data_IF_283288363265
#
_entry.id   IF_283288363265
#
_cell.length_a   1.000
_cell.length_b   1.000
_cell.length_c   1.000
_cell.angle_alpha   90.00
_cell.angle_beta   90.00
_cell.angle_gamma   90.00
#
_symmetry.space_group_name_H-M   'P 1'
#
loop_
_entity.id
_entity.type
_entity.pdbx_description
1 polymer ?
#
# COMPACT_ATOMS: atom_id res chain seq x y z
N UNK A 1 -10.74 -23.48 33.81
CA UNK A 1 -10.04 -22.15 33.01
C UNK A 1 -9.96 -22.52 31.65
N UNK A 2 -10.40 -21.34 31.66
CA UNK A 2 -10.68 -21.48 29.75
C UNK A 2 -8.91 -21.54 29.40
N UNK A 3 -9.04 -22.34 28.38
CA UNK A 3 -7.71 -22.29 27.87
C UNK A 3 -6.87 -21.18 27.14
N UNK A 4 -5.66 -20.77 27.65
CA UNK A 4 -5.29 -19.55 26.73
C UNK A 4 -4.90 -19.73 25.78
N UNK A 5 -6.34 -19.34 25.08
CA UNK A 5 -6.00 -19.27 23.21
C UNK A 5 -5.22 -18.24 22.53
N UNK A 6 -4.28 -19.17 21.92
CA UNK A 6 -3.37 -17.69 21.10
C UNK A 6 -3.94 -17.81 19.84
N UNK A 7 -4.24 -16.43 18.84
CA UNK A 7 -4.70 -16.41 17.91
C UNK A 7 -3.55 -16.27 16.88
N UNK A 8 -3.73 -17.27 15.92
CA UNK A 8 -2.74 -17.42 14.62
C UNK A 8 -3.47 -16.61 13.50
N UNK A 9 -1.52 -15.46 13.07
CA UNK A 9 -2.20 -14.62 12.24
C UNK A 9 -1.07 -14.78 11.02
N UNK A 10 -1.75 -15.36 9.65
CA UNK A 10 -1.48 -16.10 8.66
C UNK A 10 -0.49 -14.42 7.93
N UNK A 11 0.36 -14.51 7.33
CA UNK A 11 1.11 -12.95 6.45
C UNK A 11 1.98 -13.21 5.37
N UNK A 12 2.21 -12.52 4.82
CA UNK A 12 3.27 -13.15 3.41
C UNK A 12 4.65 -12.58 4.40
N UNK A 13 5.72 -13.50 3.98
CA UNK A 13 7.41 -12.80 4.28
C UNK A 13 7.64 -11.74 4.05
N UNK A 14 6.69 -10.76 2.87
CA UNK A 14 7.52 -9.10 2.50
C UNK A 14 7.35 -8.12 3.68
N UNK A 15 8.40 -7.10 3.73
CA UNK A 15 8.35 -6.54 5.08
C UNK A 15 7.13 -5.72 4.63
N UNK A 16 6.33 -4.97 4.10
CA UNK A 16 5.21 -4.73 3.96
C UNK A 16 3.72 -5.09 4.43
N UNK A 17 4.16 -6.52 4.21
CA UNK A 17 2.57 -7.24 4.56
C UNK A 17 3.12 -7.70 6.28
N UNK A 18 4.00 -7.94 6.46
CA UNK A 18 4.27 -7.97 8.37
C UNK A 18 4.16 -6.74 8.72
N UNK A 19 4.66 -5.99 8.39
CA UNK A 19 3.97 -4.44 9.15
C UNK A 19 2.49 -4.18 8.96
N UNK A 20 1.40 -4.66 8.14
CA UNK A 20 0.53 -4.11 8.06
C UNK A 20 0.14 -5.18 8.99
N UNK A 21 0.52 -6.63 9.17
CA UNK A 21 0.42 -7.51 9.86
C UNK A 21 0.04 -7.29 11.27
N UNK A 22 1.13 -6.59 11.84
CA UNK A 22 1.48 -6.24 12.62
C UNK A 22 0.87 -4.91 13.43
N UNK A 23 0.15 -4.04 12.70
CA UNK A 23 -0.98 -3.03 13.13
C UNK A 23 -1.98 -4.12 13.22
N UNK A 24 -2.38 -4.59 12.42
CA UNK A 24 -3.76 -5.18 13.01
C UNK A 24 -3.63 -5.77 14.33
N UNK A 25 -2.15 -6.65 15.04
CA UNK A 25 -2.06 -6.96 15.83
C UNK A 25 -2.33 -5.90 16.60
N UNK A 26 -1.17 -5.04 16.74
CA UNK A 26 -1.05 -3.93 17.63
C UNK A 26 -2.55 -2.87 18.21
N UNK A 27 -3.68 -2.77 17.24
CA UNK A 27 -4.81 -2.36 17.31
C UNK A 27 -5.84 -3.26 18.07
N UNK A 28 -5.99 -4.40 18.21
CA UNK A 28 -6.16 -5.64 19.07
C UNK A 28 -5.82 -5.60 20.24
N UNK A 29 -4.54 -5.34 20.82
CA UNK A 29 -4.02 -5.83 21.53
C UNK A 29 -4.17 -4.17 22.40
N UNK A 30 -4.42 -3.52 20.97
CA UNK A 30 -4.60 -1.70 22.25
C UNK A 30 -6.08 -1.96 22.81
N UNK A 31 -6.94 -3.19 22.90
CA UNK A 31 -8.13 -3.45 23.16
C UNK A 31 -8.32 -3.99 24.10
N UNK A 32 -7.36 -4.77 23.61
CA UNK A 32 -7.25 -6.05 25.35
C UNK A 32 -5.90 -6.49 25.25
N UNK A 33 -5.10 -6.05 26.20
CA UNK A 33 -3.61 -6.71 25.84
C UNK A 33 -3.43 -8.74 26.78
N UNK A 34 -4.44 -8.85 27.14
CA UNK A 34 -4.47 -10.25 27.38
C UNK A 34 -3.98 -11.23 26.12
N UNK A 35 -4.97 -10.65 24.95
CA UNK A 35 -4.73 -11.42 23.84
C UNK A 35 -3.28 -11.96 23.51
N UNK A 36 -3.08 -13.55 23.13
CA UNK A 36 -2.26 -13.83 22.58
C UNK A 36 -2.20 -13.69 21.26
N UNK A 37 -0.78 -13.77 20.34
CA UNK A 37 -0.77 -14.12 18.87
C UNK A 37 0.39 -14.37 18.76
N UNK A 38 0.25 -15.02 17.53
CA UNK A 38 1.18 -16.32 16.86
C UNK A 38 0.94 -15.78 15.40
N UNK A 39 2.26 -15.14 14.97
CA UNK A 39 2.21 -14.62 13.69
C UNK A 39 2.92 -15.69 12.75
N UNK A 40 2.13 -16.29 11.78
CA UNK A 40 2.75 -17.49 10.64
C UNK A 40 2.86 -17.36 9.29
N UNK A 41 4.30 -16.50 9.20
CA UNK A 41 4.84 -15.74 7.82
C UNK A 41 4.79 -17.34 6.78
N UNK A 42 4.42 -16.58 6.04
CA UNK A 42 3.83 -18.18 4.71
C UNK A 42 5.07 -17.28 3.35
N UNK A 43 5.62 -18.28 2.48
CA UNK A 43 5.60 -17.94 0.99
C UNK A 43 4.62 -18.44 -0.32
N UNK A 44 4.40 -17.20 -0.71
CA UNK A 44 3.03 -17.46 -2.04
C UNK A 44 3.84 -17.92 -3.10
N UNK A 45 3.63 -18.41 -4.08
CA UNK A 45 3.67 -18.43 -5.28
C UNK A 45 4.60 -17.07 -5.99
N UNK A 46 3.55 -15.44 -5.59
CA UNK A 46 3.59 -14.50 -5.84
C UNK A 46 5.25 -13.98 -5.56
N UNK A 47 5.67 -14.95 -4.33
CA UNK A 47 6.77 -14.18 -3.46
C UNK A 47 7.93 -15.01 -4.51
N UNK A 48 8.00 -16.09 -4.72
CA UNK A 48 8.65 -17.13 -5.84
C UNK A 48 9.01 -16.74 -6.66
N UNK A 49 8.20 -15.99 -7.56
CA UNK A 49 7.89 -15.65 -8.97
C UNK A 49 8.31 -14.00 -8.91
N UNK A 50 9.87 -13.37 -8.95
CA UNK A 50 10.05 -12.22 -9.23
C UNK A 50 9.95 -11.59 -10.65
N UNK A 51 10.47 -12.74 -11.57
CA UNK A 51 11.14 -12.86 -12.69
C UNK A 51 10.14 -13.18 -14.19
N UNK A 52 8.98 -13.82 -13.57
CA UNK A 52 7.70 -13.75 -14.95
C UNK A 52 6.84 -12.55 -14.58
N UNK A 53 6.16 -12.91 -15.59
CA UNK A 53 4.97 -11.49 -16.02
C UNK A 53 3.74 -12.08 -15.38
N UNK A 54 3.46 -11.33 -13.97
CA UNK A 54 2.81 -11.41 -13.07
C UNK A 54 1.28 -11.80 -14.46
N UNK A 55 1.30 -10.94 -15.25
CA UNK A 55 0.33 -10.89 -17.05
C UNK A 55 0.32 -12.53 -17.32
N UNK A 56 1.95 -13.77 -17.35
CA UNK A 56 1.92 -14.46 -17.46
C UNK A 56 0.94 -15.82 -16.77
N UNK A 57 0.50 -15.44 -15.93
CA UNK A 57 0.29 -16.45 -15.06
C UNK A 57 -1.76 -16.53 -14.53
N UNK A 58 -2.50 -15.29 -15.03
CA UNK A 58 -3.53 -15.47 -14.58
C UNK A 58 -4.69 -15.51 -13.76
N UNK A 59 -3.94 -16.20 -12.78
CA UNK A 59 -4.47 -16.91 -11.76
C UNK A 59 -4.58 -15.46 -10.90
N UNK A 60 -6.20 -15.39 -10.43
CA UNK A 60 -7.07 -14.61 -9.56
C UNK A 60 -6.31 -14.58 -8.16
N UNK A 61 -5.23 -15.14 -7.46
CA UNK A 61 -4.73 -15.61 -6.18
C UNK A 61 -3.60 -16.05 -6.21
N UNK A 62 -2.46 -15.17 -7.34
CA UNK A 62 -1.52 -15.24 -6.80
C UNK A 62 -0.73 -14.83 -5.39
N UNK A 63 -0.97 -13.90 -5.09
CA UNK A 63 -0.83 -13.76 -3.69
C UNK A 63 -1.48 -13.99 -2.73
N UNK A 64 -2.51 -15.30 -2.31
CA UNK A 64 -3.69 -15.07 -1.51
C UNK A 64 -3.62 -16.57 -1.03
N UNK A 65 -3.54 -17.55 -2.64
CA UNK A 65 -3.99 -18.67 -2.61
C UNK A 65 -3.48 -19.51 -0.68
N UNK A 66 -2.29 -19.78 -0.63
CA UNK A 66 -1.34 -20.68 0.27
C UNK A 66 -1.88 -20.09 1.46
N UNK A 67 -2.71 -18.40 1.91
CA UNK A 67 -3.09 -18.02 3.26
C UNK A 67 -4.10 -18.55 2.98
N UNK A 68 -5.35 -18.17 1.94
CA UNK A 68 -6.88 -18.71 2.17
C UNK A 68 -6.48 -20.17 2.55
N UNK A 69 -5.54 -21.21 1.80
CA UNK A 69 -5.42 -22.32 1.82
C UNK A 69 -5.32 -22.91 3.28
N UNK A 70 -4.37 -21.87 4.72
CA UNK A 70 -4.03 -21.83 5.57
C UNK A 70 -5.71 -21.73 6.44
N UNK A 71 -6.09 -20.59 6.55
CA UNK A 71 -7.25 -20.23 6.40
C UNK A 71 -8.29 -21.56 6.72
N UNK A 72 -9.02 -22.04 5.60
CA UNK A 72 -9.50 -23.55 5.46
C UNK A 72 -9.23 -24.39 5.98
N UNK A 73 -8.06 -24.90 5.85
CA UNK A 73 -7.32 -25.65 7.07
C UNK A 73 -7.31 -25.29 8.34
N UNK A 74 -7.56 -24.29 9.20
CA UNK A 74 -7.40 -23.70 10.66
C UNK A 74 -6.36 -23.96 10.85
N UNK A 75 -5.00 -23.67 9.94
CA UNK A 75 -4.09 -23.26 10.22
C UNK A 75 -3.61 -21.94 11.12
N UNK A 76 -3.96 -21.22 10.68
CA UNK A 76 -4.35 -19.72 10.94
C UNK A 76 -5.65 -19.27 10.96
N UNK A 77 -6.18 -18.08 11.81
CA UNK A 77 -7.54 -17.65 12.47
C UNK A 77 -8.01 -16.72 11.56
N UNK A 78 -7.13 -15.54 10.98
CA UNK A 78 -7.09 -14.58 10.06
C UNK A 78 -5.77 -14.12 9.50
N UNK A 79 -6.06 -13.66 8.55
CA UNK A 79 -4.78 -13.55 7.46
C UNK A 79 -5.01 -11.97 7.10
N UNK A 80 -4.36 -10.63 6.86
CA UNK A 80 -3.93 -9.38 7.08
C UNK A 80 -3.52 -8.88 5.57
N UNK A 81 -4.21 -8.34 4.52
CA UNK A 81 -3.84 -7.50 3.20
C UNK A 81 -4.07 -6.29 2.82
N UNK A 82 -3.49 -5.74 1.95
CA UNK A 82 -4.32 -4.43 0.96
C UNK A 82 -5.11 -4.73 0.53
N UNK A 83 -6.61 -4.17 0.85
CA UNK A 83 -7.40 -4.47 0.38
C UNK A 83 -7.32 -4.47 -1.24
N UNK A 84 -6.74 -3.49 -2.04
CA UNK A 84 -6.70 -3.72 -3.33
C UNK A 84 -6.07 -4.71 -4.04
N UNK A 85 -5.47 -5.82 -3.31
CA UNK A 85 -4.37 -6.92 -4.31
C UNK A 85 -5.88 -8.26 -3.40
N UNK A 86 -6.87 -8.06 -3.19
CA UNK A 86 -7.78 -8.75 -2.96
C UNK A 86 -8.70 -9.16 -4.04
N UNK A 87 -9.30 -10.40 -4.89
CA UNK A 87 -9.80 -10.41 -5.47
C UNK A 87 -11.77 -9.58 -5.06
N UNK A 88 -12.43 -9.58 -5.98
CA UNK A 88 -13.86 -8.67 -5.57
C UNK A 88 -14.78 -10.37 -5.48
N UNK A 89 -14.38 -11.40 -5.46
CA UNK A 89 -14.78 -12.74 -5.56
C UNK A 89 -13.82 -13.57 -4.63
N UNK A 90 -14.08 -13.92 -3.12
CA UNK A 90 -13.51 -14.89 -2.45
C UNK A 90 -13.99 -16.28 -2.44
N UNK A 91 -12.60 -17.08 -2.76
CA UNK A 91 -13.05 -18.32 -2.30
C UNK A 91 -14.37 -18.88 -1.34
N UNK A 92 -15.29 -20.06 -1.55
CA UNK A 92 -16.14 -20.43 -0.44
C UNK A 92 -15.62 -20.52 0.55
N UNK A 93 -16.63 -20.25 1.55
CA UNK A 93 -15.64 -20.10 3.14
C UNK A 93 -15.13 -19.21 3.80
N UNK A 94 -14.71 -18.04 2.73
CA UNK A 94 -13.69 -17.69 3.04
C UNK A 94 -14.55 -15.87 3.31
N UNK A 95 -14.14 -14.98 4.14
CA UNK A 95 -14.43 -13.40 4.03
C UNK A 95 -13.88 -12.41 4.29
N UNK A 96 -13.72 -11.27 3.88
CA UNK A 96 -13.56 -9.98 4.84
C UNK A 96 -14.03 -9.91 5.74
N UNK A 97 -13.48 -10.24 6.89
CA UNK A 97 -14.44 -10.02 8.42
C UNK A 97 -13.81 -8.66 8.83
N UNK A 98 -12.95 -7.71 8.56
CA UNK A 98 -12.67 -6.19 8.75
C UNK A 98 -11.87 -5.24 7.13
N UNK A 99 -12.45 -4.64 7.71
CA UNK A 99 -12.06 -3.34 6.62
C UNK A 99 -11.52 -2.42 7.85
N UNK A 100 -10.00 -1.90 8.27
CA UNK A 100 -9.58 -1.51 9.13
C UNK A 100 -9.30 0.24 7.98
N UNK A 101 -9.65 1.47 9.43
CA UNK A 101 -9.72 2.73 8.49
C UNK A 101 -8.40 2.55 7.94
N UNK A 102 -9.05 3.38 6.52
CA UNK A 102 -8.16 3.62 5.55
C UNK A 102 -7.08 4.96 5.38
N UNK A 103 -5.64 4.56 5.14
CA UNK A 103 -4.99 5.13 4.83
C UNK A 103 -4.90 6.05 3.54
N UNK A 104 -4.21 7.00 3.54
CA UNK A 104 -4.02 7.84 2.17
C UNK A 104 -4.55 7.24 1.04
N UNK A 105 -5.27 7.11 -0.09
CA UNK A 105 -5.57 6.45 -1.35
C UNK A 105 -4.60 6.65 -2.07
N UNK A 106 -4.07 7.98 -2.13
CA UNK A 106 -3.34 8.43 -3.22
C UNK A 106 -2.45 7.54 -3.43
N UNK A 107 -2.05 8.11 -4.84
CA UNK A 107 -0.71 7.61 -5.72
C UNK A 107 0.69 9.06 -5.45
N UNK A 108 1.33 8.71 -4.95
CA UNK A 108 2.99 9.57 -4.83
C UNK A 108 3.96 8.65 -5.96
N UNK A 109 4.54 9.92 -6.03
CA UNK A 109 5.95 10.66 -6.92
C UNK A 109 6.95 9.97 -6.15
N UNK A 110 7.72 9.42 -6.42
CA UNK A 110 9.31 9.00 -5.96
C UNK A 110 10.18 9.62 -6.92
N UNK A 111 10.96 10.49 -6.95
CA UNK A 111 11.68 11.17 -8.05
C UNK A 111 13.32 10.74 -7.34
N UNK A 112 13.73 10.22 -9.05
CA UNK A 112 15.37 9.99 -8.57
C UNK A 112 16.05 11.47 -8.28
N UNK A 113 17.02 10.81 -7.16
CA UNK A 113 17.57 12.03 -6.16
C UNK A 113 18.73 13.15 -7.11
N UNK A 114 18.71 12.77 -8.30
CA UNK A 114 19.00 14.14 -9.24
C UNK A 114 18.15 15.04 -9.57
N UNK A 115 16.72 14.92 -9.22
CA UNK A 115 15.58 15.91 -9.30
C UNK A 115 14.60 16.19 -8.37
N UNK A 116 16.18 16.37 -7.47
CA UNK A 116 15.30 16.71 -5.43
C UNK A 116 14.91 18.20 -5.77
N UNK A 117 13.46 18.10 -5.27
CA UNK A 117 12.47 19.08 -5.14
C UNK A 117 11.74 19.85 -6.52
N UNK A 118 11.15 18.46 -7.16
CA UNK A 118 10.96 18.96 -8.07
C UNK A 118 9.65 17.86 -8.42
N UNK A 119 8.42 18.60 -9.07
CA UNK A 119 7.20 17.53 -9.65
C UNK A 119 7.70 17.02 -10.87
N UNK A 120 6.32 15.96 -11.34
CA UNK A 120 6.50 15.55 -12.48
C UNK A 120 6.10 16.55 -13.52
N UNK A 121 5.76 17.54 -13.50
CA UNK A 121 5.65 19.06 -14.46
C UNK A 121 7.11 19.81 -14.63
N UNK A 122 8.07 19.13 -13.58
CA UNK A 122 9.18 19.73 -13.64
C UNK A 122 10.22 19.46 -14.07
N UNK A 123 10.18 17.84 -14.78
CA UNK A 123 10.87 17.37 -15.23
C UNK A 123 10.98 17.64 -16.40
N UNK A 124 12.47 17.19 -17.07
CA UNK A 124 12.32 17.25 -18.44
C UNK A 124 11.66 16.47 -19.66
N UNK A 125 11.40 17.10 -21.10
CA UNK A 125 10.72 15.91 -21.69
C UNK A 125 11.62 14.60 -22.30
N UNK A 126 10.91 13.74 -22.01
CA UNK A 126 11.49 12.32 -22.12
C UNK A 126 12.08 11.83 -21.11
N UNK A 127 11.65 12.05 -19.60
CA UNK A 127 11.76 11.72 -18.81
C UNK A 127 11.57 10.12 -18.43
N UNK A 128 11.88 9.35 -17.72
CA UNK A 128 11.39 7.96 -17.85
C UNK A 128 10.62 7.48 -16.28
N UNK A 129 9.45 7.50 -16.40
CA UNK A 129 8.19 7.27 -15.20
C UNK A 129 8.26 5.55 -14.96
N UNK A 130 9.12 5.36 -13.77
CA UNK A 130 8.84 3.71 -13.64
C UNK A 130 7.52 3.19 -12.90
N UNK A 131 6.50 2.32 -13.50
CA UNK A 131 5.24 1.65 -13.13
C UNK A 131 5.00 0.59 -13.76
N UNK A 132 4.85 -0.52 -13.02
CA UNK A 132 3.77 -1.57 -13.87
C UNK A 132 2.40 -1.93 -13.51
N UNK A 133 1.89 -0.59 -13.17
CA UNK A 133 0.43 -0.62 -13.53
C UNK A 133 -0.26 -0.37 -14.82
N UNK A 134 -0.57 -0.92 -14.84
CA UNK A 134 -1.46 -0.12 -16.51
C UNK A 134 -1.90 1.33 -16.11
N UNK A 135 -3.22 0.77 -15.02
CA UNK A 135 -4.36 2.18 -14.38
C UNK A 135 -3.54 3.77 -14.33
N UNK A 136 -2.06 3.44 -13.52
CA UNK A 136 -1.16 4.76 -12.96
C UNK A 136 -0.31 4.95 -14.73
N UNK A 137 0.28 4.00 -15.16
CA UNK A 137 0.28 4.06 -16.49
C UNK A 137 -0.37 5.05 -18.10
N UNK A 138 -1.83 4.65 -17.94
CA UNK A 138 -2.44 5.28 -18.78
C UNK A 138 -2.84 6.77 -18.63
N UNK A 139 -3.38 7.19 -16.89
CA UNK A 139 -3.37 8.41 -16.71
C UNK A 139 -2.38 9.59 -16.42
N UNK A 140 -1.00 8.76 -16.35
CA UNK A 140 -0.04 9.49 -16.51
C UNK A 140 0.43 9.77 -17.80
N UNK A 141 0.17 8.81 -18.84
CA UNK A 141 1.03 9.09 -20.43
C UNK A 141 -0.79 10.49 -20.34
N UNK A 142 -1.89 10.56 -20.13
CA UNK A 142 -2.99 11.24 -20.20
C UNK A 142 -2.47 12.50 -19.94
N UNK A 143 -2.16 12.57 -19.00
CA UNK A 143 -1.71 14.18 -18.23
C UNK A 143 -0.37 14.73 -18.40
N UNK A 144 0.53 13.82 -18.63
CA UNK A 144 2.07 13.99 -19.27
C UNK A 144 2.34 13.36 -19.99
N UNK A 145 2.04 13.72 -21.44
CA UNK A 145 2.56 12.59 -22.68
C UNK A 145 4.03 13.11 -23.26
N UNK A 146 4.38 13.94 -22.35
CA UNK A 146 5.88 14.70 -22.70
C UNK A 146 6.94 13.32 -21.92
N UNK A 147 6.74 12.62 -21.16
CA UNK A 147 6.94 11.14 -20.22
C UNK A 147 6.87 9.82 -20.83
N UNK A 148 8.03 9.19 -20.61
CA UNK A 148 7.74 8.19 -21.27
C UNK A 148 7.98 7.04 -19.89
N UNK A 149 6.74 6.41 -19.99
CA UNK A 149 6.33 5.16 -19.31
C UNK A 149 7.01 3.92 -19.20
N UNK A 150 7.61 3.13 -18.48
CA UNK A 150 8.56 1.88 -18.53
C UNK A 150 8.41 1.09 -17.14
N UNK A 151 8.40 -0.17 -17.53
CA UNK A 151 8.26 -1.03 -16.52
C UNK A 151 8.75 -0.95 -15.33
N UNK A 152 8.36 -1.01 -14.18
CA UNK A 152 9.05 -1.62 -13.11
C UNK A 152 8.54 -2.55 -11.89
N UNK A 153 9.10 -3.22 -11.59
CA UNK A 153 8.92 -4.53 -11.06
C UNK A 153 10.28 -4.88 -9.66
N UNK A 154 9.26 -5.51 -8.83
CA UNK A 154 10.04 -6.29 -7.55
C UNK A 154 9.24 -5.25 -6.21
N UNK A 155 9.60 -5.91 -4.98
CA UNK A 155 8.65 -4.97 -4.08
C UNK A 155 9.31 -3.36 -3.61
N UNK A 156 8.97 -2.85 -2.65
CA UNK A 156 9.06 -1.15 -2.45
C UNK A 156 10.77 -1.25 -2.20
N UNK A 157 11.72 -1.91 -1.46
CA UNK A 157 12.43 -1.91 -1.33
C UNK A 157 13.77 -2.16 -3.05
N UNK A 158 13.38 -3.19 -3.43
CA UNK A 158 14.14 -3.23 -4.90
C UNK A 158 13.48 -2.22 -6.15
N UNK A 159 12.61 -1.80 -5.53
CA UNK A 159 11.99 -0.62 -6.67
C UNK A 159 13.01 0.75 -6.14
N UNK A 160 13.15 1.03 -5.06
CA UNK A 160 14.04 1.63 -4.78
C UNK A 160 15.20 1.92 -5.05
N UNK A 161 15.72 0.67 -5.04
CA UNK A 161 16.87 0.17 -5.65
C UNK A 161 17.08 0.59 -7.01
N UNK A 162 16.46 0.41 -7.83
CA UNK A 162 16.18 0.47 -9.58
C UNK A 162 16.20 1.85 -9.85
N UNK A 163 15.63 3.06 -8.76
CA UNK A 163 15.62 4.28 -8.75
C UNK A 163 16.87 4.52 -8.86
N UNK A 164 17.53 4.34 -7.48
CA UNK A 164 18.78 5.07 -7.08
C UNK A 164 19.63 4.10 -8.07
N UNK A 165 19.83 3.30 -8.89
CA UNK A 165 20.56 2.57 -9.78
C UNK A 165 20.44 2.66 -11.25
N UNK A 166 21.55 2.77 -11.90
CA UNK A 166 21.53 2.90 -13.50
C UNK A 166 20.89 4.17 -14.30
N UNK A 167 20.46 4.89 -13.39
CA UNK A 167 19.89 6.11 -14.08
C UNK A 167 18.71 6.06 -15.27
N UNK A 168 17.76 4.55 -14.99
CA UNK A 168 17.22 4.17 -15.96
C UNK A 168 15.74 4.99 -15.46
N UNK A 169 15.16 5.30 -14.46
CA UNK A 169 14.18 6.01 -14.23
C UNK A 169 14.39 7.44 -13.06
N UNK A 170 14.09 8.08 -13.85
CA UNK A 170 13.68 9.84 -13.37
C UNK A 170 12.62 10.26 -12.28
N UNK A 171 11.81 9.10 -11.73
CA UNK A 171 10.95 8.81 -11.16
C UNK A 171 9.93 7.81 -10.98
N UNK A 172 9.64 7.06 -9.75
CA UNK A 172 8.27 6.03 -9.34
C UNK A 172 7.49 6.27 -9.42
N UNK A 173 6.33 5.82 -9.69
CA UNK A 173 4.87 5.72 -8.85
C UNK A 173 4.66 4.42 -8.21
N UNK A 174 4.02 5.05 -6.62
CA UNK A 174 4.29 4.22 -5.91
C UNK A 174 2.39 4.43 -5.08
N UNK A 175 2.21 3.34 -4.27
CA UNK A 175 1.11 4.56 -2.93
C UNK A 175 1.49 4.89 -1.89
N UNK A 176 0.73 6.26 -1.50
CA UNK A 176 0.67 7.03 -0.55
C UNK A 176 1.26 5.75 0.68
N UNK A 177 0.14 5.13 1.03
CA UNK A 177 -0.06 4.43 2.36
C UNK A 177 1.06 3.61 2.19
N UNK A 178 1.40 2.71 1.17
CA UNK A 178 2.59 1.89 1.09
C UNK A 178 3.94 3.07 1.88
N UNK A 179 4.20 3.64 0.95
CA UNK A 179 5.04 4.47 1.91
C UNK A 179 5.35 5.33 3.61
N UNK A 180 3.93 4.99 3.58
CA UNK A 180 3.46 5.66 4.89
C UNK A 180 3.82 4.62 6.03
N UNK A 181 3.37 3.25 6.06
CA UNK A 181 3.54 1.99 6.42
C UNK A 181 5.12 1.99 6.88
N UNK A 182 5.79 2.19 5.77
CA UNK A 182 7.25 1.71 5.73
C UNK A 182 8.27 2.78 6.43
N UNK A 183 7.04 4.08 6.94
CA UNK A 183 8.20 5.12 7.48
C UNK A 183 9.13 6.05 6.63
N UNK A 184 8.57 5.85 5.15
CA UNK A 184 9.24 6.39 3.94
C UNK A 184 8.65 7.79 3.74
N UNK A 185 7.55 8.29 4.04
CA UNK A 185 6.64 9.75 3.69
C UNK A 185 7.50 10.65 3.00
N UNK A 186 8.77 10.63 3.98
CA UNK A 186 9.70 11.86 3.18
C UNK A 186 10.38 11.61 2.06
N UNK A 187 10.01 10.48 1.46
CA UNK A 187 10.76 10.57 -0.03
C UNK A 187 9.56 10.57 -0.71
N UNK A 188 8.68 11.37 -0.37
CA UNK A 188 7.26 11.66 -1.70
C UNK A 188 7.54 12.83 -2.04
N UNK A 189 7.61 12.88 -3.31
CA UNK A 189 8.01 13.99 -3.92
C UNK A 189 6.44 15.14 -4.20
N UNK A 190 6.26 14.46 -4.67
CA UNK A 190 4.28 14.74 -4.86
C UNK A 190 3.51 13.75 -4.65
N UNK A 191 2.13 13.87 -4.05
CA UNK A 191 1.09 13.36 -3.95
C UNK A 191 0.37 13.45 -5.23
N UNK A 192 -0.35 12.61 -6.52
CA UNK A 192 -1.15 12.92 -7.13
C UNK A 192 -2.46 13.31 -6.87
N UNK A 193 -3.03 14.14 -7.47
CA UNK A 193 -4.53 14.80 -7.31
C UNK A 193 -5.15 13.97 -7.86
N UNK A 194 -6.48 13.50 -7.51
CA UNK A 194 -7.73 12.90 -8.71
C UNK A 194 -7.94 13.46 -10.12
N UNK A 195 -7.38 14.62 -10.60
CA UNK A 195 -7.26 14.43 -11.83
C UNK A 195 -6.10 14.35 -12.41
N UNK A 196 -4.65 14.51 -11.32
CA UNK A 196 -3.79 13.40 -12.26
C UNK A 196 -3.67 11.83 -12.44
N UNK A 197 -4.47 11.25 -11.34
CA UNK A 197 -4.69 10.11 -10.88
C UNK A 197 -5.27 9.34 -10.25
N UNK A 198 -6.42 8.80 -10.59
CA UNK A 198 -7.07 8.32 -9.17
C UNK A 198 -6.80 7.17 -9.23
N UNK A 199 -7.34 6.74 -7.72
CA UNK A 199 -6.54 5.16 -7.20
C UNK A 199 -6.82 4.12 -8.01
N UNK A 200 -6.13 2.80 -7.38
CA UNK A 200 -6.81 2.06 -7.76
C UNK A 200 -7.82 1.27 -6.49
N UNK A 201 -9.18 0.51 -6.70
CA UNK A 201 -9.63 -0.02 -5.70
C UNK A 201 -9.70 -0.46 -4.79
N UNK A 202 -10.06 0.21 -3.82
CA UNK A 202 -9.64 0.10 -2.11
C UNK A 202 -8.33 0.26 -1.96
N UNK A 203 -7.67 0.83 -2.49
CA UNK A 203 -6.22 1.87 -2.47
C UNK A 203 -6.17 1.84 -0.98
N UNK A 204 -4.96 1.85 -0.35
CA UNK A 204 -5.24 2.67 1.34
C UNK A 204 -5.98 1.71 2.29
N UNK A 205 -6.66 1.14 1.61
CA UNK A 205 -7.59 0.01 3.27
C UNK A 205 -6.43 -1.32 3.27
N UNK A 206 -6.68 -1.45 4.65
CA UNK A 206 -5.97 -2.86 4.95
C UNK A 206 -7.27 -4.08 5.22
N UNK A 207 -7.38 -4.89 4.73
CA UNK A 207 -8.44 -6.38 4.80
C UNK A 207 -8.21 -6.88 5.85
N UNK A 208 -9.30 -7.90 6.91
CA UNK A 208 -8.29 -8.67 7.29
C UNK A 208 -9.65 -10.09 6.96
N UNK A 209 -9.03 -11.44 6.40
CA UNK A 209 -10.01 -12.26 6.14
C UNK A 209 -9.60 -12.95 6.87
N UNK A 210 -11.05 -13.82 7.01
CA UNK A 210 -11.05 -15.19 8.16
C UNK A 210 -12.24 -16.07 7.46
N UNK A 211 -12.46 -17.09 7.84
CA UNK A 211 -13.50 -18.27 7.97
C UNK A 211 -14.67 -17.63 7.93
N UNK A 212 -15.65 -17.69 6.94
CA UNK A 212 -17.04 -17.41 7.04
C UNK A 212 -17.73 -18.25 8.36
N UNK A 213 -18.91 -17.78 9.45
CA UNK A 213 -19.17 -18.05 10.58
C UNK A 213 -18.34 -18.41 11.45
N UNK A 214 -16.97 -18.05 11.73
CA UNK A 214 -15.79 -18.07 13.06
C UNK A 214 -16.19 -16.84 13.57
N UNK A 215 -17.30 -16.91 14.54
CA UNK A 215 -18.12 -15.68 15.45
C UNK A 215 -17.19 -15.47 16.36
N UNK A 216 -16.36 -16.06 17.00
CA UNK A 216 -15.43 -15.92 17.73
C UNK A 216 -14.13 -14.99 16.97
N UNK A 217 -13.75 -15.12 15.86
CA UNK A 217 -12.67 -14.14 15.05
C UNK A 217 -13.46 -12.87 14.36
N UNK A 218 -15.09 -13.04 13.92
CA UNK A 218 -15.57 -11.96 13.56
C UNK A 218 -16.14 -11.09 14.64
N UNK A 219 -16.28 -11.42 15.94
CA UNK A 219 -16.40 -10.54 17.17
C UNK A 219 -15.48 -9.69 18.00
N UNK A 220 -13.72 -10.35 17.25
CA UNK A 220 -12.94 -9.69 17.39
C UNK A 220 -12.23 -8.87 16.39
N UNK A 221 -12.67 -8.91 15.14
CA UNK A 221 -12.30 -8.72 14.08
C UNK A 221 -13.33 -6.96 14.21
N UNK A 222 -14.67 -6.89 14.51
CA UNK A 222 -15.70 -6.02 14.58
C UNK A 222 -14.91 -4.59 15.16
N UNK A 223 -14.11 -5.16 16.22
CA UNK A 223 -13.99 -3.96 17.11
C UNK A 223 -12.79 -3.00 16.66
N UNK A 224 -12.01 -3.16 15.83
CA UNK A 224 -11.20 -2.25 14.65
C UNK A 224 -11.45 -2.37 13.58
N UNK A 225 -12.87 -2.63 12.62
CA UNK A 225 -13.18 -2.45 11.91
C UNK A 225 -13.80 -0.83 12.02
N UNK A 226 -13.35 -0.49 10.38
CA UNK A 226 -14.10 0.96 10.33
C UNK A 226 -15.28 1.90 9.70
N UNK A 227 -15.96 2.08 9.53
CA UNK A 227 -17.20 2.03 9.01
C UNK A 227 -17.31 2.53 7.58
N UNK A 228 -16.71 3.77 7.75
CA UNK A 228 -16.85 4.35 6.33
C UNK A 228 -15.52 3.99 5.41
N UNK A 229 -14.67 3.44 6.23
CA UNK A 229 -13.96 2.93 4.85
C UNK A 229 -14.46 1.61 3.80
N UNK A 230 -15.73 1.28 4.93
CA UNK A 230 -16.38 0.32 4.30
C UNK A 230 -16.91 0.56 3.51
N UNK A 231 -17.57 1.85 3.49
CA UNK A 231 -18.49 2.32 2.51
C UNK A 231 -17.85 2.35 1.27
N UNK A 232 -17.01 3.01 1.23
CA UNK A 232 -16.07 3.43 -0.20
C UNK A 232 -15.42 2.25 -0.25
N UNK A 233 -15.20 1.34 0.15
CA UNK A 233 -14.48 -0.20 -0.37
C UNK A 233 -15.81 -0.80 -0.57
N UNK A 234 -16.78 -1.05 -0.32
CA UNK A 234 -18.01 -1.58 -1.16
C UNK A 234 -18.17 -1.21 -2.09
N UNK A 235 -18.23 0.12 -2.49
CA UNK A 235 -18.67 0.31 -3.67
C UNK A 235 -17.67 0.66 -4.62
N UNK A 236 -16.80 0.63 -4.54
CA UNK A 236 -15.75 0.67 -5.55
C UNK A 236 -15.13 -0.89 -6.03
N UNK A 237 -15.65 -1.64 -4.96
CA UNK A 237 -15.13 -3.25 -5.35
C UNK A 237 -16.38 -3.75 -6.37
N UNK A 238 -17.77 -3.07 -5.39
CA UNK A 238 -18.93 -3.63 -6.58
C UNK A 238 -18.99 -3.07 -7.82
N UNK A 239 -18.43 -1.51 -7.91
CA UNK A 239 -18.13 -1.43 -9.29
C UNK A 239 -16.94 -1.94 -10.13
N UNK A 240 -16.06 -2.32 -9.26
CA UNK A 240 -14.76 -3.33 -10.18
C UNK A 240 -15.48 -4.86 -10.78
N UNK A 241 -15.94 -5.37 -9.83
CA UNK A 241 -17.13 -6.58 -9.98
C UNK A 241 -17.79 -6.40 -11.72
N UNK A 242 -18.71 -5.46 -11.20
CA UNK A 242 -19.90 -5.22 -12.32
C UNK A 242 -19.63 -5.09 -13.91
N UNK A 243 -17.85 -4.26 -13.62
CA UNK A 243 -17.33 -4.25 -14.89
C UNK A 243 -16.47 -5.62 -15.42
N UNK A 244 -16.20 -6.01 -14.38
CA UNK A 244 -15.87 -7.71 -14.91
C UNK A 244 -14.31 -7.20 -14.88
N UNK A 245 -13.60 -6.16 -14.57
CA UNK A 245 -12.70 -5.78 -13.89
C UNK A 245 -11.47 -6.45 -13.02
N UNK A 246 -10.47 -7.02 -13.21
CA UNK A 246 -9.23 -7.43 -12.76
C UNK A 246 -8.39 -6.39 -12.44
N UNK A 247 -6.82 -6.67 -11.74
CA UNK A 247 -6.06 -6.11 -11.56
C UNK A 247 -5.27 -5.75 -12.83
N UNK A 248 -6.02 -6.41 -14.06
CA UNK A 248 -4.70 -5.89 -15.15
C UNK A 248 -5.41 -5.59 -16.08
N UNK A 249 -6.11 -4.10 -15.70
CA UNK A 249 -6.85 -3.43 -16.64
C UNK A 249 -6.89 -2.43 -15.92
N UNK A 250 -6.88 -0.89 -16.85
CA UNK A 250 -6.36 0.43 -16.15
C UNK A 250 -7.89 0.87 -15.85
N UNK A 251 -8.63 0.46 -15.01
CA UNK A 251 -9.65 0.86 -13.98
C UNK A 251 -9.04 1.58 -13.10
N UNK A 252 -9.54 2.73 -12.50
CA UNK A 252 -9.76 3.90 -11.44
C UNK A 252 -10.39 3.84 -10.69
N UNK A 253 -10.52 4.57 -9.12
CA UNK A 253 -11.85 4.91 -8.95
C UNK A 253 -11.37 6.47 -7.62
N UNK A 254 -12.32 7.51 -7.22
CA UNK A 254 -12.17 8.20 -6.62
C UNK A 254 -13.13 8.21 -5.52
N UNK A 255 -13.38 8.11 -4.45
CA UNK A 255 -14.69 7.90 -3.49
C UNK A 255 -14.72 9.26 -2.61
N UNK A 256 -15.43 9.51 -1.94
CA UNK A 256 -15.68 10.83 -1.03
C UNK A 256 -17.05 10.57 0.40
N UNK A 257 -16.58 9.83 1.29
CA UNK A 257 -18.54 9.82 2.27
C UNK A 257 -18.22 11.40 3.16
N UNK A 258 -18.97 12.13 2.58
CA UNK A 258 -19.26 13.14 3.92
C UNK A 258 -20.70 13.06 4.44
N UNK A 259 -20.72 12.75 5.64
CA UNK A 259 -21.90 12.47 5.82
C UNK A 259 -22.77 11.47 5.96
N UNK A 260 -23.55 11.71 5.47
CA UNK A 260 -24.61 10.49 4.71
C UNK A 260 -24.37 10.70 3.21
N UNK A 261 -23.81 11.56 2.67
CA UNK A 261 -23.71 11.16 1.49
C UNK A 261 -22.42 10.26 0.52
N UNK A 262 -22.36 9.49 -0.06
CA UNK A 262 -21.16 8.73 -0.74
C UNK A 262 -21.06 9.52 -2.01
N UNK A 263 -20.15 9.96 -2.93
CA UNK A 263 -19.59 10.14 -4.11
C UNK A 263 -18.78 9.30 -4.54
N UNK A 264 -18.82 8.54 -5.67
CA UNK A 264 -17.95 7.65 -6.48
C UNK A 264 -17.99 8.24 -7.95
N UNK A 265 -16.66 7.97 -7.98
CA UNK A 265 -16.13 8.47 -9.25
C UNK A 265 -15.18 7.44 -10.07
N UNK A 266 -15.58 7.02 -11.07
CA UNK A 266 -15.24 6.06 -11.76
C UNK A 266 -14.83 6.04 -12.93
N UNK A 267 -13.27 5.45 -13.61
CA UNK A 267 -12.73 5.83 -14.44
C UNK A 267 -12.11 4.35 -15.72
N UNK A 268 -12.14 4.39 -17.21
CA UNK A 268 -11.43 3.57 -17.33
C UNK A 268 -11.01 3.98 -18.49
N UNK A 269 -9.73 3.47 -19.15
CA UNK A 269 -8.75 3.98 -19.81
C UNK A 269 -8.26 2.99 -20.91
N UNK A 270 -7.96 3.54 -22.56
CA UNK A 270 -7.20 2.49 -23.08
C UNK A 270 -5.39 2.48 -22.47
N UNK A 271 -4.91 1.54 -23.19
CA UNK A 271 -3.18 1.09 -21.93
C UNK A 271 -2.53 2.90 -22.45
N UNK A 272 -2.83 3.01 -23.44
CA UNK A 272 -1.82 4.53 -24.44
C UNK A 272 -2.42 5.83 -23.78
N UNK A 273 -3.74 5.62 -22.71
CA UNK A 273 -4.01 7.06 -21.75
C UNK A 273 -5.31 7.23 -22.85
N UNK A 274 -5.09 7.38 -24.33
CA UNK A 274 -5.75 8.16 -25.26
C UNK A 274 -7.49 8.02 -25.30
N UNK A 275 -7.64 6.90 -25.08
CA UNK A 275 -9.45 6.76 -24.76
C UNK A 275 -9.60 6.65 -23.18
N UNK A 276 -10.68 7.27 -22.66
CA UNK A 276 -11.43 7.17 -21.53
C UNK A 276 -12.46 7.85 -21.53
N UNK A 277 -13.13 6.47 -20.71
CA UNK A 277 -14.61 6.93 -20.25
C UNK A 277 -14.54 7.20 -18.35
N UNK A 278 -15.03 8.09 -18.13
CA UNK A 278 -15.27 8.88 -16.86
C UNK A 278 -16.58 9.02 -16.37
N UNK A 279 -16.98 8.33 -15.46
CA UNK A 279 -18.27 9.43 -14.52
C UNK A 279 -18.50 9.03 -12.92
N UNK A 280 -19.30 10.02 -12.43
CA UNK A 280 -19.83 10.27 -11.20
C UNK A 280 -21.19 9.66 -10.88
N UNK A 281 -21.30 9.15 -9.89
CA UNK A 281 -22.84 9.32 -8.77
C UNK A 281 -22.48 9.51 -7.82
N UNK A 282 -23.27 10.09 -6.58
CA UNK A 282 -23.79 10.51 -5.71
C UNK A 282 -24.84 10.01 -4.98
N UNK A 283 -24.88 9.31 -3.62
CA UNK A 283 -26.14 8.76 -3.32
C UNK A 283 -25.96 8.83 -1.59
N UNK A 284 -27.19 8.60 -1.39
CA UNK A 284 -27.49 8.90 0.19
C UNK A 284 -27.69 7.82 0.91
N UNK A 285 -26.56 7.81 1.72
CA UNK A 285 -26.66 6.34 2.15
C UNK A 285 -28.07 5.65 3.08
N UNK A 286 -28.94 7.02 3.40
CA UNK A 286 -29.57 6.45 4.66
C UNK A 286 -30.96 6.43 3.67
N UNK A 287 -31.23 6.60 1.81
CA UNK A 287 -32.52 6.36 1.10
C UNK A 287 -32.99 5.14 2.01
N UNK A 288 -34.33 5.20 2.03
CA UNK A 288 -35.29 4.96 2.39
C UNK A 288 -36.07 3.49 1.30
N UNK A 289 -35.47 4.12 0.12
CA UNK A 289 -35.55 3.38 -1.29
C UNK A 289 -34.53 2.11 -1.70
N UNK A 290 -33.47 2.25 -0.81
CA UNK A 290 -32.61 1.23 -1.14
C UNK A 290 -33.04 0.02 -1.22
N UNK A 291 -33.21 -0.79 -1.96
CA UNK A 291 -33.28 -2.68 -1.38
C UNK A 291 -32.13 -3.10 -1.06
N UNK A 292 -32.51 -3.64 0.17
CA UNK A 292 -31.63 -4.41 0.71
C UNK A 292 -31.33 -5.65 0.65
N UNK A 293 -30.62 -6.49 0.44
CA UNK A 293 -30.21 -7.80 -0.18
C UNK A 293 -30.56 -8.69 1.46
N UNK A 294 -31.56 -9.74 0.98
CA UNK A 294 -30.99 -10.95 2.40
C UNK A 294 -29.52 -11.27 2.59
N UNK A 295 -28.22 -10.86 2.11
CA UNK A 295 -27.11 -11.31 2.43
C UNK A 295 -26.21 -10.53 3.49
N UNK A 296 -25.87 -10.80 4.07
CA UNK A 296 -24.95 -10.29 5.22
C UNK A 296 -23.12 -9.80 4.77
N UNK A 297 -23.31 -10.05 3.27
CA UNK A 297 -22.38 -10.10 2.41
C UNK A 297 -22.23 -9.37 1.28
N UNK A 298 -20.80 -8.22 1.23
CA UNK A 298 -21.40 -7.23 -0.06
C UNK A 298 -20.09 -7.60 -0.63
N UNK A 299 -19.83 -7.59 -1.44
CA UNK A 299 -18.68 -7.84 -2.79
C UNK A 299 -17.40 -8.71 -1.81
N UNK A 300 -17.92 -9.70 -0.86
CA UNK A 300 -16.31 -10.63 -0.03
C UNK A 300 -16.25 -9.78 1.12
N UNK A 301 -16.90 -8.25 1.49
CA UNK A 301 -16.98 -8.05 3.22
C UNK A 301 -17.68 -8.39 3.36
N UNK A 302 -18.36 -8.80 5.20
CA UNK A 302 -19.12 -8.97 5.80
C UNK A 302 -19.67 -7.98 6.37
N UNK A 303 -20.63 -7.38 6.56
CA UNK A 303 -21.61 -6.84 7.35
C UNK A 303 -21.41 -7.23 8.56
N UNK A 304 -20.53 -5.79 9.16
CA UNK A 304 -20.17 -6.18 10.59
C UNK A 304 -21.38 -6.05 11.59
N UNK A 305 -22.55 -4.85 11.15
CA UNK A 305 -23.78 -4.28 12.29
C UNK A 305 -24.87 -4.60 11.15
N UNK A 306 -25.80 -4.96 11.46
CA UNK A 306 -27.42 -5.62 10.64
C UNK A 306 -27.79 -3.86 10.53
N UNK A 307 -27.58 -2.99 10.88
CA UNK A 307 -28.33 -2.28 11.50
C UNK A 307 -27.88 -0.77 10.53
N UNK A 308 -26.89 -1.37 10.28
CA UNK A 308 -25.48 -0.56 8.98
C UNK A 308 -25.63 -1.41 8.11
N UNK A 309 -26.39 -2.19 7.39
CA UNK A 309 -26.79 -2.80 6.25
C UNK A 309 -27.40 -2.24 5.22
N UNK A 310 -28.22 -1.37 5.34
CA UNK A 310 -28.36 -0.13 4.63
C UNK A 310 -27.63 0.38 3.57
N UNK A 311 -26.41 1.29 4.53
CA UNK A 311 -25.61 2.22 4.04
C UNK A 311 -24.68 1.34 3.09
N UNK A 312 -24.55 -0.57 3.66
CA UNK A 312 -23.58 -0.95 2.42
C UNK A 312 -24.35 -1.19 1.23
N UNK A 313 -25.56 -1.50 1.42
CA UNK A 313 -26.42 -1.64 0.10
C UNK A 313 -26.39 -0.93 -0.86
N UNK A 314 -26.62 0.47 -0.29
CA UNK A 314 -26.57 1.57 -0.78
C UNK A 314 -25.10 1.62 -1.49
N UNK A 315 -24.03 1.96 -1.01
CA UNK A 315 -22.84 1.63 -1.57
C UNK A 315 -22.50 0.87 -2.68
N UNK A 316 -23.01 -0.57 -2.59
CA UNK A 316 -23.08 -1.56 -3.21
C UNK A 316 -23.60 -1.46 -4.66
N UNK A 317 -24.98 -1.11 -4.22
CA UNK A 317 -25.62 -0.35 -5.61
C UNK A 317 -25.34 0.47 -6.57
N UNK A 318 -24.77 1.98 -5.35
CA UNK A 318 -24.22 2.47 -6.57
C UNK A 318 -22.66 2.22 -7.38
N UNK A 319 -22.25 1.53 -6.95
CA UNK A 319 -21.03 1.22 -7.18
C UNK A 319 -21.53 0.21 -8.94
N UNK A 320 -22.52 -0.72 -8.45
CA UNK A 320 -22.89 -1.52 -9.32
C UNK A 320 -23.83 -0.51 -10.50
N UNK A 321 -24.46 0.44 -10.13
CA UNK A 321 -25.33 1.71 -11.10
C UNK A 321 -24.02 2.29 -12.04
N UNK A 322 -22.54 2.55 -11.61
CA UNK A 322 -21.70 3.35 -11.79
C UNK A 322 -21.06 2.44 -13.17
N UNK A 323 -20.83 1.49 -12.55
CA UNK A 323 -20.73 0.37 -13.96
C UNK A 323 -21.38 0.14 -15.09
N UNK A 324 -22.40 0.14 -14.60
CA UNK A 324 -23.75 -0.33 -15.98
C UNK A 324 -23.91 1.41 -16.85
N UNK A 325 -23.80 2.94 -16.11
CA UNK A 325 -23.86 3.71 -16.81
C UNK A 325 -22.47 3.88 -17.35
N UNK A 326 -21.07 3.02 -16.86
CA UNK A 326 -20.17 3.62 -17.59
C UNK A 326 -19.92 2.26 -18.90
N UNK A 327 -20.57 1.18 -18.54
CA UNK A 327 -20.82 0.18 -20.25
C UNK A 327 -21.56 0.92 -20.98
N UNK A 328 -22.79 1.66 -20.81
CA UNK A 328 -23.30 2.27 -21.61
C UNK A 328 -22.88 3.39 -22.21
N UNK A 329 -21.72 4.13 -21.76
CA UNK A 329 -20.66 4.81 -21.97
C UNK A 329 -19.66 4.72 -23.55
N UNK A 330 -19.72 2.82 -23.44
CA UNK A 330 -18.41 2.03 -23.97
C UNK A 330 -17.18 1.79 -23.28
N UNK A 331 -17.39 1.93 -22.28
CA UNK A 331 -16.06 1.28 -21.15
C UNK A 331 -16.06 0.14 -21.25
N UNK A 332 -16.70 -0.64 -21.82
CA UNK A 332 -16.54 -2.17 -22.12
C UNK A 332 -15.64 -2.68 -23.01
N UNK A 333 -15.86 -1.58 -24.38
CA UNK A 333 -15.05 -1.73 -25.60
C UNK A 333 -13.42 -1.00 -25.13
N UNK A 334 -13.21 -0.65 -24.34
CA UNK A 334 -11.86 0.13 -24.22
C UNK A 334 -11.37 -1.39 -23.15
N UNK A 335 -12.23 -1.57 -22.25
CA UNK A 335 -11.42 -3.01 -21.07
C UNK A 335 -11.33 -4.43 -22.02
N UNK A 336 -12.30 -4.17 -23.12
CA UNK A 336 -12.10 -5.82 -24.22
C UNK A 336 -10.64 -5.29 -24.90
N UNK A 337 -10.37 -4.16 -25.60
CA UNK A 337 -9.20 -4.32 -25.75
C UNK A 337 -8.05 -3.78 -25.31
N UNK A 338 -8.05 -3.10 -23.67
CA UNK A 338 -7.08 -3.26 -23.31
C UNK A 338 -6.45 -4.76 -22.73
N UNK A 339 -7.57 -6.01 -22.13
CA UNK A 339 -7.70 -7.15 -22.39
C UNK A 339 -6.68 -7.81 -23.35
N UNK A 340 -7.11 -7.96 -24.36
CA UNK A 340 -6.26 -8.35 -25.48
C UNK A 340 -4.85 -7.87 -25.95
N UNK A 341 -4.67 -6.33 -25.42
CA UNK A 341 -3.71 -5.93 -25.77
C UNK A 341 -2.75 -6.69 -24.72
N UNK A 342 -3.36 -6.24 -23.41
CA UNK A 342 -2.19 -7.23 -22.34
C UNK A 342 -1.83 -8.09 -22.56
N UNK A 343 -3.02 -9.08 -23.06
CA UNK A 343 -2.46 -10.38 -23.80
C UNK A 343 -1.05 -10.80 -24.59
N UNK A 344 -1.45 -9.54 -25.62
CA UNK A 344 -0.08 -9.78 -26.61
C UNK A 344 0.81 -8.88 -25.96
N UNK A 345 1.13 -8.05 -25.29
CA UNK A 345 2.09 -8.06 -24.50
C UNK A 345 2.77 -8.82 -23.80
N UNK A 346 1.80 -9.49 -22.74
CA UNK A 346 2.42 -10.34 -21.87
C UNK A 346 3.04 -11.88 -22.75
N UNK A 347 2.72 -12.06 -23.87
CA UNK A 347 2.94 -12.99 -25.02
C UNK A 347 4.52 -12.74 -25.61
N UNK A 348 4.42 -11.25 -25.57
CA UNK A 348 5.56 -10.85 -26.45
C UNK A 348 6.96 -10.69 -25.31
N UNK A 349 6.22 -9.84 -24.17
CA UNK A 349 7.61 -10.36 -23.29
C UNK A 349 7.80 -11.54 -22.62
N UNK A 350 6.79 -12.38 -23.03
CA UNK A 350 7.66 -14.06 -22.86
C UNK A 350 8.42 -14.57 -24.08
N UNK A 351 8.06 -13.91 -25.25
CA UNK A 351 9.44 -14.54 -26.18
C UNK A 351 10.74 -14.09 -26.17
N UNK A 352 10.80 -12.36 -25.85
CA UNK A 352 11.86 -11.57 -25.73
C UNK A 352 13.02 -12.27 -24.26
N UNK A 353 11.90 -13.01 -23.11
CA UNK A 353 12.66 -13.15 -21.93
C UNK A 353 13.28 -14.79 -22.49
N UNK A 354 12.87 -15.36 -23.04
CA UNK A 354 13.19 -16.82 -23.70
C UNK A 354 14.05 -16.83 -24.17
N UNK A 355 14.11 -15.60 -24.99
CA UNK A 355 15.49 -15.50 -26.07
C UNK A 355 16.44 -14.85 -25.56
N UNK A 356 16.53 -13.96 -24.00
CA UNK A 356 17.53 -13.52 -23.34
C UNK A 356 17.97 -14.44 -21.98
N UNK A 357 17.03 -15.63 -22.28
CA UNK A 357 17.69 -16.54 -21.08
C UNK A 357 18.64 -17.72 -22.04
N UNK A 358 17.96 -17.54 -23.17
CA UNK A 358 18.79 -18.40 -24.13
C UNK A 358 19.67 -18.20 -24.30
N UNK A 359 20.05 -16.62 -24.64
CA UNK A 359 21.60 -16.10 -24.77
C UNK A 359 22.26 -15.77 -23.64
N UNK A 360 21.59 -15.87 -22.20
CA UNK A 360 22.26 -15.33 -20.92
C UNK A 360 22.86 -17.04 -20.81
N UNK A 361 22.15 -18.13 -20.94
CA UNK A 361 22.72 -19.23 -20.82
C UNK A 361 24.07 -19.97 -21.81
N UNK A 362 23.93 -19.14 -23.28
CA UNK A 362 24.63 -19.57 -24.02
C UNK A 362 25.68 -18.61 -23.36
N UNK A 363 26.04 -17.12 -22.46
CA UNK A 363 27.07 -16.93 -22.37
C UNK A 363 27.60 -17.04 -21.10
N UNK A 364 26.79 -17.70 -20.15
CA UNK A 364 26.66 -17.90 -18.82
C UNK A 364 28.03 -19.48 -18.71
N UNK A 365 28.34 -19.50 -20.09
CA UNK A 365 29.98 -20.41 -20.39
C UNK A 365 30.85 -20.06 -19.48
N UNK A 366 30.60 -18.81 -19.74
CA UNK A 366 32.17 -18.43 -19.06
C UNK A 366 31.64 -16.60 -18.03
N UNK A 367 32.45 -17.01 -16.86
CA UNK A 367 32.91 -16.48 -15.90
C UNK A 367 31.76 -16.71 -14.14
N UNK A 368 32.74 -17.25 -13.36
CA UNK A 368 32.27 -17.19 -11.89
C UNK A 368 32.84 -15.93 -10.89
N UNK A 369 32.27 -16.05 -10.20
CA UNK A 369 32.06 -15.13 -8.94
C UNK A 369 32.31 -13.91 -8.32
N UNK A 370 31.65 -13.21 -7.66
CA UNK A 370 32.35 -12.28 -6.41
C UNK A 370 30.98 -12.00 -5.61
N UNK A 371 31.14 -11.89 -4.10
CA UNK A 371 30.27 -11.17 -3.58
C UNK A 371 30.45 -9.80 -2.99
N UNK A 372 29.63 -9.24 -2.88
CA UNK A 372 29.48 -7.67 -2.46
C UNK A 372 28.43 -7.68 -1.27
N UNK A 373 28.81 -7.03 0.25
CA UNK A 373 27.85 -6.85 1.08
C UNK A 373 26.83 -5.59 1.17
N UNK A 374 25.89 -6.10 2.00
CA UNK A 374 25.08 -5.13 1.35
C UNK A 374 24.87 -3.84 2.62
N UNK A 375 24.38 -2.66 1.81
CA UNK A 375 23.64 -1.48 2.47
C UNK A 375 22.73 -1.65 2.62
N UNK A 376 21.93 -0.59 3.50
CA UNK A 376 20.57 -0.38 3.28
C UNK A 376 20.08 0.63 2.39
N UNK A 377 19.32 0.25 1.43
CA UNK A 377 19.00 1.32 -0.01
C UNK A 377 18.96 2.32 0.13
N UNK A 378 17.78 2.57 1.16
CA UNK A 378 16.93 3.48 1.72
C UNK A 378 18.02 4.50 2.54
N UNK A 379 18.75 3.98 3.33
CA UNK A 379 20.36 4.84 3.90
C UNK A 379 21.07 5.61 2.76
N UNK A 380 21.01 4.23 1.50
CA UNK A 380 21.68 5.26 0.25
C UNK A 380 20.97 6.62 -0.28
N UNK A 381 19.87 6.38 -0.62
CA UNK A 381 18.82 7.69 -0.98
C UNK A 381 19.05 8.43 -0.42
N UNK A 382 18.85 8.31 1.00
CA UNK A 382 18.97 9.38 1.65
C UNK A 382 20.06 9.95 1.94
N UNK A 383 21.33 9.20 1.91
CA UNK A 383 22.63 9.72 2.10
C UNK A 383 23.03 10.52 0.67
N UNK A 384 22.59 10.08 -0.41
CA UNK A 384 22.63 10.86 -1.41
C UNK A 384 22.22 12.27 -1.45
N UNK A 385 20.62 11.88 -1.01
CA UNK A 385 20.02 13.87 -0.69
C UNK A 385 20.82 14.37 0.37
N UNK A 386 21.60 13.89 1.12
CA UNK A 386 22.57 14.42 2.04
C UNK A 386 23.76 14.88 1.83
N UNK A 387 24.44 14.66 0.67
CA UNK A 387 26.00 15.00 0.04
C UNK A 387 25.80 16.10 -0.44
N UNK A 388 24.44 16.79 -0.68
CA UNK A 388 24.14 18.17 -1.63
C UNK A 388 24.26 19.25 -0.49
N UNK A 389 24.25 18.69 0.66
CA UNK A 389 24.68 20.30 2.01
C UNK A 389 26.21 20.80 1.71
N UNK A 390 27.00 19.92 1.33
CA UNK A 390 28.23 20.10 2.08
C UNK A 390 28.86 20.68 0.43
N UNK A 391 28.19 20.95 -0.11
CA UNK A 391 29.19 21.34 -1.44
C UNK A 391 28.27 23.18 -1.14
N UNK A 392 28.02 24.37 -0.47
CA UNK A 392 27.45 24.98 -0.21
C UNK A 392 28.32 26.17 0.95
N UNK A 393 29.19 25.62 1.18
CA UNK A 393 30.48 26.58 1.87
C UNK A 393 31.44 26.10 1.28
N UNK A 394 31.87 27.30 0.82
CA UNK A 394 32.94 27.76 0.05
C UNK A 394 33.25 28.79 1.49
N UNK A 395 35.19 28.33 1.76
CA UNK A 395 35.83 28.73 2.94
C UNK A 395 36.80 30.07 1.95
N UNK A 396 36.63 31.51 2.38
CA UNK A 396 37.25 32.41 1.67
C UNK A 396 38.50 32.98 2.95
N UNK A 397 39.31 33.07 2.53
CA UNK A 397 40.98 33.19 3.83
C UNK A 397 40.42 34.33 4.08
N UNK A 398 41.01 34.47 5.67
CA UNK A 398 41.85 35.61 6.39
C UNK A 398 42.53 34.49 7.12
N UNK A 399 44.05 34.44 7.36
CA UNK A 399 45.04 34.22 8.23
C UNK A 399 45.18 35.20 9.46
N UNK A 400 45.22 35.21 10.40
CA UNK A 400 46.00 35.73 11.25
C UNK A 400 46.69 34.84 12.40
N UNK A 401 48.08 34.71 12.42
CA UNK A 401 48.57 34.28 13.48
C UNK A 401 48.65 33.27 15.05
N UNK A 402 48.95 32.11 14.99
CA UNK A 402 49.54 31.25 16.20
C UNK A 402 50.99 31.87 16.94
N UNK A 403 51.00 32.10 18.29
CA UNK A 403 51.89 30.98 18.93
C UNK A 403 51.30 30.92 20.17
N UNK A 404 51.74 29.93 20.95
CA UNK A 404 52.76 28.67 20.69
C UNK A 404 52.31 27.55 22.31
N UNK A 405 52.08 26.75 22.07
CA UNK A 405 52.73 25.33 22.90
C UNK A 405 53.01 25.67 24.63
N UNK A 406 52.42 25.09 25.62
CA UNK A 406 53.61 24.24 26.98
C UNK A 406 52.45 23.96 27.88
N UNK A 407 52.15 22.78 27.66
CA UNK A 407 52.70 21.73 28.68
C UNK A 407 51.96 21.60 30.30
N UNK A 408 51.95 20.70 30.64
CA UNK A 408 51.76 20.12 31.87
C UNK A 408 50.25 19.52 32.43
N UNK A 409 49.48 18.30 32.62
CA UNK A 409 49.98 17.41 33.78
C UNK A 409 49.40 18.09 35.32
N UNK A 410 48.51 16.89 35.76
CA UNK A 410 47.90 16.31 37.06
C UNK A 410 48.08 17.08 38.33
N UNK A 411 47.25 16.12 38.88
CA UNK A 411 46.87 15.70 40.43
C UNK A 411 45.72 17.38 40.68
N UNK A 412 44.59 17.30 42.06
CA UNK A 412 44.77 15.75 42.42
C UNK A 412 43.36 15.93 43.39
N UNK A 413 42.92 14.92 43.61
CA UNK A 413 41.97 14.49 44.89
C UNK A 413 41.63 15.32 46.27
N UNK A 414 40.81 14.89 46.80
CA UNK A 414 40.65 15.03 48.23
C UNK A 414 39.38 16.56 48.29
N UNK A 415 38.32 16.07 49.47
CA UNK A 415 37.79 15.21 50.26
C UNK A 415 36.15 15.56 50.42
N UNK A 416 35.24 14.35 50.91
CA UNK A 416 34.90 13.74 52.33
C UNK A 416 34.52 14.90 53.02
N UNK A 417 33.44 15.32 53.61
CA UNK A 417 32.03 14.32 53.46
C UNK A 417 31.53 14.88 54.99
N UNK A 418 30.36 14.30 54.98
CA UNK A 418 29.51 14.20 56.15
C UNK A 418 29.00 15.88 56.63
N UNK A 419 27.63 15.64 56.11
CA UNK A 419 26.56 15.76 57.23
C UNK A 419 25.92 16.90 57.75
N UNK A 420 24.11 17.05 58.21
CA UNK A 420 23.70 16.28 58.98
C UNK A 420 22.38 17.14 58.77
N UNK A 421 21.29 16.24 59.02
CA UNK A 421 19.84 16.39 59.74
C UNK A 421 19.06 17.47 59.80
N UNK A 422 17.52 17.55 59.73
CA UNK A 422 16.75 16.74 60.15
C UNK A 422 15.09 17.62 59.52
N UNK A 423 14.56 16.92 59.77
CA UNK A 423 12.66 17.09 60.20
C UNK A 423 12.28 18.22 59.84
N UNK A 424 10.81 18.51 59.86
CA UNK A 424 9.49 17.48 60.22
C UNK A 424 9.00 17.89 59.17
N UNK A 425 7.58 17.55 58.56
CA UNK A 425 6.44 16.88 59.00
C UNK A 425 5.12 17.84 59.80
N UNK A 426 3.85 17.01 59.38
CA UNK A 426 2.70 17.59 59.12
C UNK A 426 1.72 18.90 58.07
N UNK A 427 0.65 17.94 57.45
CA UNK A 427 -0.50 17.65 57.94
C UNK A 427 -1.03 18.86 57.76
N UNK A 428 -2.90 19.43 56.88
CA UNK A 428 -3.41 18.45 56.63
C UNK A 428 -4.83 18.95 55.97
N UNK A 429 -5.59 18.37 55.37
CA UNK A 429 -7.24 18.57 55.17
C UNK A 429 -7.52 19.89 54.21
N UNK A 430 -8.40 20.01 53.67
CA UNK A 430 -9.95 19.17 52.78
C UNK A 430 -10.60 20.41 52.50
N UNK A 431 -11.80 19.74 51.39
CA UNK A 431 -12.74 20.15 51.30
C UNK A 431 -13.51 21.27 50.10
N UNK A 432 -13.57 20.90 48.86
CA UNK A 432 -14.84 21.40 48.17
C UNK A 432 -15.13 22.97 48.14
N UNK A 433 -15.60 23.03 46.61
CA UNK A 433 -16.95 23.10 46.24
C UNK A 433 -16.76 24.14 45.12
N UNK A 434 -18.09 23.94 44.43
CA UNK A 434 -18.58 24.08 42.94
C UNK A 434 -18.44 23.57 41.58
#
# INVERSE_FOLDING_TARGET
MAEERIIRVGTRKSQLALVQTNSVIQMLRALDSTLKFETVPMSTVGDRILDSALSKIGEKSLFTKELETALLKKQVDFVVHSLKDLPTSLPEGLVIGCVCKRDSPYDAVVLHPKHQRKTLKDLPDGSVIGTSSLRRAAQIKRVYPQHKIENIRGNLNTRFKKLAENDVYDGIILAVAGLTRMGWEHCIAQVLTPEECMYAVSQGAMAVECRDGDEQTLSLLRKIHDHTSTIECVAERAFLWKLEGGCSVPVSVFTEVTKDQLSVKGGVFSIDGSEAVQHSLDTDLNNPDTEIPDSTMFVGIHCQTVEKKCEYAAAYITGQQLADEMIAKGADSILKKAKATSKEEILAEHARKQEEEKEKKTKRKHAEDEPHPHMDPVKRYLMAQHHDMSQMLMPGDAAVHLPSTSQLHLLGKIGQGTSSQESEASSSSSSSSL
#
